data_IF_052149734245
#
_entry.id   IF_052149734245
#
_cell.length_a   1.000
_cell.length_b   1.000
_cell.length_c   1.000
_cell.angle_alpha   90.00
_cell.angle_beta   90.00
_cell.angle_gamma   90.00
#
_symmetry.space_group_name_H-M   'P 1'
#
loop_
_entity.id
_entity.type
_entity.pdbx_description
1 polymer ?
#
# COMPACT_ATOMS: atom_id res chain seq x y z
N UNK A 1 18.98 18.74 -26.03
CA UNK A 1 17.39 18.76 -25.49
C UNK A 1 17.43 17.26 -26.09
N UNK A 2 18.15 16.39 -24.66
CA UNK A 2 18.26 15.03 -24.86
C UNK A 2 16.85 14.04 -24.62
N UNK A 3 16.53 13.88 -25.31
CA UNK A 3 15.43 12.61 -24.96
C UNK A 3 15.68 11.82 -24.05
N UNK A 4 14.75 11.80 -22.92
CA UNK A 4 14.73 10.50 -22.03
C UNK A 4 14.00 9.45 -22.87
N UNK A 5 15.20 8.34 -23.17
CA UNK A 5 13.85 6.72 -23.56
C UNK A 5 13.69 6.71 -22.60
N UNK A 6 12.74 5.94 -21.97
CA UNK A 6 12.19 5.24 -20.98
C UNK A 6 13.10 4.07 -20.74
N UNK A 7 14.13 3.77 -20.50
CA UNK A 7 14.49 2.28 -20.41
C UNK A 7 13.65 1.21 -20.51
N UNK A 8 14.35 0.00 -20.56
CA UNK A 8 13.40 -1.22 -21.20
C UNK A 8 12.16 -1.60 -20.25
N UNK A 9 11.34 -1.44 -20.49
CA UNK A 9 10.26 -2.30 -19.59
C UNK A 9 10.07 -3.38 -19.02
N UNK A 10 10.49 -4.17 -17.81
CA UNK A 10 10.88 -5.22 -17.39
C UNK A 10 10.00 -6.35 -18.38
N UNK A 11 10.12 -7.62 -17.97
CA UNK A 11 8.83 -8.33 -18.52
C UNK A 11 7.58 -8.27 -17.62
N UNK A 12 6.30 -8.39 -17.89
CA UNK A 12 5.14 -7.54 -16.93
C UNK A 12 4.69 -8.46 -16.16
N UNK A 13 5.53 -9.68 -16.00
CA UNK A 13 5.27 -10.06 -14.81
C UNK A 13 5.91 -10.53 -13.11
N UNK A 14 6.46 -9.27 -13.72
CA UNK A 14 8.15 -9.26 -12.40
C UNK A 14 7.64 -7.83 -11.43
N UNK A 15 6.64 -7.75 -10.53
CA UNK A 15 6.43 -6.40 -9.79
C UNK A 15 7.13 -5.67 -9.44
N UNK A 16 7.72 -6.74 -8.60
CA UNK A 16 9.14 -5.68 -8.07
C UNK A 16 10.21 -5.02 -9.03
N UNK A 17 10.56 -5.51 -10.17
CA UNK A 17 11.15 -4.27 -11.01
C UNK A 17 10.69 -3.48 -11.70
N UNK A 18 9.70 -3.36 -11.22
CA UNK A 18 8.38 -1.92 -11.80
C UNK A 18 8.85 -0.84 -11.12
N UNK A 19 9.50 -0.31 -12.07
CA UNK A 19 9.76 1.28 -11.04
C UNK A 19 8.77 2.33 -10.39
N UNK A 20 7.72 1.79 -10.57
CA UNK A 20 6.66 2.58 -10.70
C UNK A 20 5.85 2.54 -9.21
N UNK A 21 6.67 1.02 -8.77
CA UNK A 21 5.86 0.12 -7.16
C UNK A 21 6.47 1.52 -6.35
N UNK A 22 8.22 1.70 -6.52
CA UNK A 22 8.92 2.56 -5.72
C UNK A 22 8.47 3.78 -5.81
N UNK A 23 8.05 4.36 -6.58
CA UNK A 23 7.51 6.06 -6.63
C UNK A 23 6.10 5.64 -5.74
N UNK A 24 5.05 4.83 -6.02
CA UNK A 24 3.79 4.56 -5.09
C UNK A 24 4.49 4.30 -3.53
N UNK A 25 5.62 3.76 -3.48
CA UNK A 25 6.11 3.38 -2.14
C UNK A 25 6.91 4.48 -1.61
N UNK A 26 7.45 5.38 -2.15
CA UNK A 26 8.28 6.99 -1.71
C UNK A 26 7.14 7.72 -1.31
N UNK A 27 5.98 7.83 -2.30
CA UNK A 27 4.55 8.59 -1.80
C UNK A 27 3.78 7.85 -0.73
N UNK A 28 3.88 6.69 -0.79
CA UNK A 28 3.11 5.91 0.67
C UNK A 28 3.65 5.98 1.99
N UNK A 29 5.37 5.97 1.83
CA UNK A 29 5.91 6.81 3.38
C UNK A 29 5.67 7.49 3.57
N UNK A 30 5.72 8.89 2.13
CA UNK A 30 5.77 9.91 2.78
C UNK A 30 3.89 10.71 3.22
N UNK A 31 2.86 9.83 3.12
CA UNK A 31 1.68 9.77 3.96
C UNK A 31 0.68 10.74 2.62
N UNK A 32 1.45 10.62 0.97
CA UNK A 32 0.63 11.23 -0.14
C UNK A 32 -0.30 10.49 -0.81
N UNK A 33 -1.56 9.85 -0.04
CA UNK A 33 -2.41 8.77 -0.09
C UNK A 33 -2.99 9.08 -1.14
N UNK A 34 -3.15 10.43 -2.13
CA UNK A 34 -3.76 10.66 -2.79
C UNK A 34 -2.87 10.01 -4.26
N UNK A 35 -1.81 10.62 -4.35
CA UNK A 35 -0.43 10.35 -5.48
C UNK A 35 -0.54 9.19 -5.11
N UNK A 36 0.18 8.32 -4.01
CA UNK A 36 0.23 6.60 -3.94
C UNK A 36 -0.69 5.98 -4.50
N UNK A 37 -2.23 6.20 -4.18
CA UNK A 37 -3.09 5.45 -4.65
C UNK A 37 -3.06 5.78 -6.29
N UNK A 38 -3.05 6.18 -6.70
CA UNK A 38 -3.34 6.47 -8.42
C UNK A 38 -1.98 5.66 -9.44
N UNK A 39 -1.21 5.52 -8.44
CA UNK A 39 0.30 5.47 -8.59
C UNK A 39 0.02 3.36 -8.84
N UNK A 40 -0.40 3.10 -7.46
CA UNK A 40 -0.58 1.83 -7.04
C UNK A 40 -1.72 0.92 -8.09
N UNK A 41 -2.60 2.00 -8.41
CA UNK A 41 -4.43 1.48 -9.06
C UNK A 41 -3.54 1.10 -10.19
N UNK A 42 -2.87 2.13 -10.82
CA UNK A 42 -2.23 2.20 -11.97
C UNK A 42 -1.73 0.63 -12.73
N UNK A 43 -1.22 0.43 -11.94
CA UNK A 43 0.31 -0.53 -11.71
C UNK A 43 -0.67 -2.31 -11.00
N UNK A 44 -1.60 -1.97 -10.41
CA UNK A 44 -3.17 -3.20 -9.46
C UNK A 44 -3.49 -3.66 -10.91
N UNK A 45 -3.89 -2.34 -11.94
CA UNK A 45 -5.04 -2.71 -13.28
C UNK A 45 -3.68 -3.51 -14.23
N UNK A 46 -2.88 -3.24 -14.37
CA UNK A 46 -1.68 -4.05 -15.20
C UNK A 46 -1.54 -5.60 -14.69
N UNK A 47 -1.58 -5.58 -13.34
CA UNK A 47 -0.55 -6.80 -11.98
C UNK A 47 -2.10 -7.56 -12.04
N UNK A 48 -1.18 -9.43 -12.61
CA UNK A 48 -2.01 -10.36 -12.91
C UNK A 48 -0.83 -11.82 -11.95
N UNK A 49 -2.03 -12.67 -11.18
CA UNK A 49 -1.82 -13.31 -10.71
C UNK A 49 -1.72 -13.18 -9.63
N UNK A 50 -0.69 -14.10 -8.29
CA UNK A 50 -1.00 -14.08 -7.02
C UNK A 50 -0.89 -12.48 -6.46
N UNK A 51 0.26 -11.54 -7.18
CA UNK A 51 0.91 -10.26 -6.84
C UNK A 51 -0.02 -9.68 -6.49
N UNK A 52 -1.01 -9.74 -7.65
CA UNK A 52 -2.51 -8.51 -7.50
C UNK A 52 -3.29 -8.41 -6.41
N UNK A 53 -3.26 -9.96 -5.62
CA UNK A 53 -3.37 -9.30 -4.31
C UNK A 53 -3.13 -8.62 -3.03
N UNK A 54 -1.66 -9.01 -3.16
CA UNK A 54 -1.32 -7.98 -2.49
C UNK A 54 -0.77 -6.67 -2.87
N UNK A 55 -0.42 -6.18 -3.71
CA UNK A 55 -0.99 -5.26 -4.41
C UNK A 55 -2.05 -3.81 -4.52
N UNK A 56 -3.14 -4.94 -4.45
CA UNK A 56 -4.51 -4.45 -3.81
C UNK A 56 -4.76 -4.02 -2.15
N UNK A 57 -4.05 -4.94 -1.24
CA UNK A 57 -3.98 -4.97 0.12
C UNK A 57 -2.97 -3.46 0.05
N UNK A 58 -1.99 -3.06 -0.46
CA UNK A 58 -1.57 -2.10 -0.24
C UNK A 58 -2.64 -0.44 -0.64
N UNK A 59 -3.03 -1.04 -1.66
CA UNK A 59 -3.93 0.27 -2.66
C UNK A 59 -4.81 0.46 -1.78
N UNK A 60 -5.77 -0.56 -0.89
CA UNK A 60 -6.20 -0.56 0.21
C UNK A 60 -6.08 0.18 1.18
N UNK A 61 -4.89 0.17 1.72
CA UNK A 61 -4.55 0.73 2.83
C UNK A 61 -4.42 2.44 2.55
N UNK A 62 -4.02 2.65 1.84
CA UNK A 62 -3.55 3.96 0.79
C UNK A 62 -5.29 4.57 0.94
N UNK A 63 -6.02 3.95 0.20
CA UNK A 63 -7.67 4.46 0.35
C UNK A 63 -7.96 4.78 2.01
N UNK A 64 -7.66 3.90 2.35
CA UNK A 64 -8.19 4.03 3.82
C UNK A 64 -7.56 5.68 4.72
N UNK A 65 -6.49 5.41 4.44
CA UNK A 65 -5.99 6.74 5.30
C UNK A 65 -6.61 7.54 4.27
N UNK A 66 -6.85 7.75 3.19
CA UNK A 66 -7.21 8.95 2.26
C UNK A 66 -8.69 9.38 2.77
N UNK A 67 -9.90 8.40 3.10
CA UNK A 67 -10.50 8.09 3.88
C UNK A 67 -10.68 8.98 5.13
N UNK A 68 -9.64 8.51 6.27
CA UNK A 68 -8.98 9.24 6.99
C UNK A 68 -8.74 10.92 7.09
N UNK A 69 -8.04 11.44 6.75
CA UNK A 69 -8.09 12.92 5.90
C UNK A 69 -9.26 13.50 5.72
N UNK A 70 -10.53 12.88 4.99
CA UNK A 70 -11.45 12.91 4.33
C UNK A 70 -12.73 12.96 5.97
N UNK A 71 -12.23 12.41 7.29
CA UNK A 71 -12.99 12.47 8.21
C UNK A 71 -13.74 11.05 8.14
N UNK A 72 -14.00 10.25 7.13
CA UNK A 72 -14.78 8.69 6.56
C UNK A 72 -14.00 7.90 7.70
N UNK A 73 -14.06 7.82 8.77
CA UNK A 73 -14.14 6.87 9.54
C UNK A 73 -14.59 5.56 9.46
N UNK A 74 -15.40 5.11 8.91
CA UNK A 74 -16.03 3.77 8.73
C UNK A 74 -15.54 3.36 7.34
N UNK A 75 -15.24 3.85 6.19
CA UNK A 75 -14.84 3.98 5.14
C UNK A 75 -13.35 3.16 5.41
N UNK A 76 -12.80 4.21 6.16
CA UNK A 76 -11.23 3.61 6.88
C UNK A 76 -11.14 2.12 7.16
N UNK A 77 -11.72 2.40 8.24
CA UNK A 77 -11.97 0.93 9.32
C UNK A 77 -12.05 -0.50 7.98
N UNK A 78 -13.31 -0.29 7.30
CA UNK A 78 -13.51 -1.23 6.38
C UNK A 78 -12.16 -1.56 5.20
N UNK A 79 -11.46 -0.26 4.77
CA UNK A 79 -10.03 -0.71 3.78
C UNK A 79 -9.36 -1.42 4.70
N UNK A 80 -8.76 -0.47 5.91
CA UNK A 80 -7.96 -1.47 6.36
C UNK A 80 -7.87 -2.92 6.79
N UNK A 81 -8.93 -2.98 7.16
CA UNK A 81 -9.39 -4.61 7.37
C UNK A 81 -9.37 -5.70 5.87
N UNK A 82 -10.16 -5.27 5.24
CA UNK A 82 -9.78 -5.37 3.80
C UNK A 82 -8.66 -5.74 3.42
N UNK A 83 -8.25 -4.32 3.59
CA UNK A 83 -6.25 -4.86 3.43
C UNK A 83 -5.28 -5.34 3.65
N UNK A 84 -6.11 -5.64 5.16
CA UNK A 84 -5.04 -6.79 5.93
C UNK A 84 -5.78 -8.29 6.02
N UNK A 85 -6.49 -8.25 5.48
CA UNK A 85 -7.16 -9.49 4.71
C UNK A 85 -6.38 -10.12 3.37
N UNK A 86 -5.85 -8.95 2.69
CA UNK A 86 -5.34 -9.58 1.48
C UNK A 86 -3.91 -9.88 1.64
N UNK A 87 -3.20 -9.19 2.76
CA UNK A 87 -2.12 -9.20 2.97
C UNK A 87 -1.62 -10.55 3.66
N UNK A 88 -2.65 -11.10 4.58
CA UNK A 88 -2.75 -11.81 5.32
C UNK A 88 -1.84 -13.03 4.71
N UNK A 89 -2.40 -13.91 3.81
CA UNK A 89 -1.60 -15.01 3.25
C UNK A 89 -0.22 -14.99 2.71
N UNK A 90 0.10 -13.60 2.50
CA UNK A 90 1.55 -13.66 1.76
C UNK A 90 2.47 -13.50 3.01
N UNK A 91 4.03 -14.08 2.72
CA UNK A 91 4.88 -14.24 3.78
C UNK A 91 5.24 -12.64 4.11
N UNK A 92 6.31 -12.81 5.29
CA UNK A 92 6.52 -11.55 5.71
C UNK A 92 7.53 -10.61 5.35
N UNK A 93 8.17 -10.89 3.51
CA UNK A 93 8.92 -10.88 2.93
C UNK A 93 8.49 -10.59 1.33
N UNK A 94 6.97 -10.74 1.54
CA UNK A 94 6.96 -10.72 0.26
C UNK A 94 7.17 -9.38 -0.79
N UNK A 95 7.17 -9.01 -1.89
CA UNK A 95 7.55 -8.15 -3.01
C UNK A 95 8.51 -7.24 -2.65
N UNK A 96 9.29 -7.93 -1.92
CA UNK A 96 10.55 -7.12 -0.77
C UNK A 96 10.05 -6.43 0.19
N UNK A 97 9.30 -6.67 0.81
CA UNK A 97 8.88 -5.84 2.08
C UNK A 97 8.89 -6.48 3.10
N UNK A 98 8.93 -5.87 4.41
CA UNK A 98 9.14 -5.73 5.57
C UNK A 98 7.19 -6.00 5.49
N UNK A 99 6.20 -6.61 5.55
CA UNK A 99 5.20 -6.97 5.85
C UNK A 99 4.77 -7.41 6.99
N UNK A 100 5.22 -7.74 7.86
CA UNK A 100 5.12 -8.21 9.36
C UNK A 100 4.80 -6.87 9.76
N UNK A 101 5.68 -5.48 9.50
CA UNK A 101 5.79 -4.11 10.59
C UNK A 101 4.60 -3.45 9.77
N UNK A 102 4.41 -3.46 8.38
CA UNK A 102 2.68 -2.77 7.79
C UNK A 102 2.10 -3.78 8.45
N UNK A 103 1.33 -5.00 8.76
CA UNK A 103 0.36 -5.14 9.19
C UNK A 103 0.48 -4.82 10.62
N UNK A 104 1.41 -5.11 11.27
CA UNK A 104 1.42 -4.58 13.00
C UNK A 104 0.84 -3.37 12.51
N UNK A 105 1.41 -1.96 11.80
CA UNK A 105 0.77 -0.67 11.98
C UNK A 105 -0.99 -0.63 11.43
N UNK A 106 -0.92 -1.13 10.61
CA UNK A 106 -2.36 -1.27 9.96
C UNK A 106 -3.14 -2.03 10.74
N UNK A 107 -2.65 -3.05 11.83
CA UNK A 107 -4.20 -3.42 12.86
C UNK A 107 -4.13 -2.58 13.85
N UNK A 108 -2.93 -1.75 14.57
CA UNK A 108 -3.11 -1.14 15.57
C UNK A 108 -4.10 -0.09 15.28
N UNK A 109 -4.01 0.87 13.90
CA UNK A 109 -4.76 1.74 13.32
C UNK A 109 -6.04 1.09 13.52
N UNK A 110 -6.08 0.02 12.84
CA UNK A 110 -7.79 -0.52 12.76
C UNK A 110 -8.78 -0.89 14.06
N UNK A 111 -7.59 -1.47 14.97
CA UNK A 111 -7.90 -1.30 17.02
C UNK A 111 -8.74 -0.56 17.33
N UNK A 112 -8.10 0.70 17.15
CA UNK A 112 -8.29 2.16 17.16
C UNK A 112 -9.53 2.67 16.70
N UNK A 113 -9.99 2.36 15.41
CA UNK A 113 -10.73 3.08 14.46
C UNK A 113 -12.26 2.14 15.26
N UNK A 114 -12.01 0.78 15.37
CA UNK A 114 -12.98 -0.18 15.98
C UNK A 114 -13.30 -0.02 17.38
N UNK A 115 -12.27 0.75 18.27
CA UNK A 115 -12.87 1.29 19.60
C UNK A 115 -13.51 2.61 19.28
N UNK A 116 -13.74 3.38 18.11
CA UNK A 116 -14.41 4.52 18.07
C UNK A 116 -13.30 5.53 18.20
N UNK A 117 -12.26 5.42 18.60
CA UNK A 117 -11.20 6.56 18.71
C UNK A 117 -10.00 6.87 17.19
N UNK A 118 -9.70 8.17 17.77
CA UNK A 118 -8.69 8.97 16.62
C UNK A 118 -7.42 7.45 16.69
N UNK A 119 -6.75 7.22 15.37
CA UNK A 119 -5.70 6.79 14.95
C UNK A 119 -4.73 7.96 14.68
N UNK A 120 -5.08 8.97 14.53
CA UNK A 120 -4.29 9.89 14.96
C UNK A 120 -2.61 9.99 15.34
N UNK A 121 -2.68 9.46 16.62
CA UNK A 121 -1.17 9.72 17.54
C UNK A 121 -0.11 7.86 17.15
N UNK A 122 -1.16 7.04 16.83
CA UNK A 122 -0.48 6.07 16.06
C UNK A 122 0.47 6.37 14.40
N UNK A 123 1.48 5.16 14.69
CA UNK A 123 2.38 5.15 13.85
C UNK A 123 1.54 4.73 12.24
N UNK A 124 1.77 5.81 11.41
CA UNK A 124 1.26 5.60 10.30
C UNK A 124 1.78 4.13 9.53
N UNK A 125 1.21 3.62 8.44
CA UNK A 125 1.97 2.39 7.55
C UNK A 125 3.36 2.96 7.02
N UNK A 126 4.28 1.60 6.76
CA UNK A 126 5.45 2.20 6.14
C UNK A 126 5.46 0.98 5.16
N UNK A 127 6.18 0.83 4.16
CA UNK A 127 6.13 -0.09 3.15
C UNK A 127 8.27 0.10 3.27
N UNK A 128 9.12 -0.79 4.19
CA UNK A 128 10.21 -0.85 4.38
C UNK A 128 10.99 -1.78 3.78
N UNK A 129 12.03 -1.93 2.83
CA UNK A 129 12.42 -3.23 2.49
C UNK A 129 12.59 -4.40 3.38
N UNK A 130 12.80 -5.59 2.87
CA UNK A 130 12.74 -6.68 3.70
C UNK A 130 13.86 -6.92 4.20
N UNK A 131 14.26 -7.66 5.45
CA UNK A 131 15.77 -7.46 5.98
C UNK A 131 16.43 -8.76 5.18
#
# INVERSE_FOLDING_TARGET
>A
MASRHPGPVPPADDLTADPRLQVAVGLFNAGEWYACHDVFEEIWHETQGPDRAALQGFLQIAVAHLHLQRGNQRGATLLLGEGLGRLAPFPADALGFNLTLLRTRVADRLHCLQQGNDPGALPLPVLTPAA
#
